data_IF_956880149169
#
_entry.id   IF_956880149169
#
_cell.length_a   1.000
_cell.length_b   1.000
_cell.length_c   1.000
_cell.angle_alpha   90.00
_cell.angle_beta   90.00
_cell.angle_gamma   90.00
#
_symmetry.space_group_name_H-M   'P 1'
#
loop_
_entity.id
_entity.type
_entity.pdbx_description
1 polymer ?
#
# COMPACT_ATOMS: atom_id res chain seq x y z
N UNK A 1 -10.31 26.98 16.88
CA UNK A 1 -11.33 26.33 17.14
C UNK A 1 -11.98 26.23 16.32
N UNK A 2 -12.69 24.57 16.05
CA UNK A 2 -13.31 24.10 14.96
C UNK A 2 -12.81 23.45 13.62
N UNK A 3 -11.40 23.75 13.64
CA UNK A 3 -10.62 22.93 12.48
C UNK A 3 -10.55 21.25 13.21
N UNK A 4 -10.42 20.31 12.01
CA UNK A 4 -10.07 18.96 12.56
C UNK A 4 -8.98 18.93 12.70
N UNK A 5 -7.95 19.16 13.53
CA UNK A 5 -6.75 19.38 13.91
C UNK A 5 -6.44 17.33 14.57
N UNK A 6 -6.01 16.35 13.46
CA UNK A 6 -6.46 15.19 13.54
C UNK A 6 -5.18 14.40 12.34
N UNK A 7 -4.64 13.69 12.71
CA UNK A 7 -3.59 13.03 12.02
C UNK A 7 -3.96 11.31 12.10
N UNK A 8 -3.52 10.68 10.89
CA UNK A 8 -3.49 9.24 10.81
C UNK A 8 -2.20 8.45 11.22
N UNK A 9 -1.91 7.36 11.73
CA UNK A 9 -1.34 6.27 12.11
C UNK A 9 -0.99 5.10 11.59
N UNK A 10 -0.56 4.51 10.59
CA UNK A 10 -0.10 3.29 10.66
C UNK A 10 1.42 2.98 10.79
N UNK A 11 1.44 1.34 10.79
CA UNK A 11 2.81 1.03 11.07
C UNK A 11 2.88 -0.22 9.90
N UNK A 12 4.19 -1.13 9.66
CA UNK A 12 3.86 -2.10 9.12
C UNK A 12 4.67 -3.19 10.49
N UNK A 13 4.75 -4.73 10.18
CA UNK A 13 5.02 -5.65 10.37
C UNK A 13 6.94 -5.57 11.41
N UNK A 14 7.48 -4.49 11.06
CA UNK A 14 9.29 -4.62 11.59
C UNK A 14 8.68 -4.50 13.03
N UNK A 15 10.20 -4.95 13.54
CA UNK A 15 10.54 -4.77 15.13
C UNK A 15 10.42 -3.15 15.26
N UNK A 16 9.86 -2.71 16.74
CA UNK A 16 9.34 -1.35 17.33
C UNK A 16 8.19 -0.78 16.18
N UNK A 17 8.28 -1.48 14.93
CA UNK A 17 6.97 -0.29 14.13
C UNK A 17 5.90 0.37 15.31
N UNK A 18 5.00 -1.08 15.59
CA UNK A 18 3.84 -0.82 16.63
C UNK A 18 4.13 0.17 17.72
N UNK A 19 5.43 -0.20 18.26
CA UNK A 19 5.93 0.74 19.90
C UNK A 19 6.10 2.02 19.25
N UNK A 20 6.45 2.66 18.14
CA UNK A 20 6.61 3.85 17.52
C UNK A 20 5.66 4.74 17.01
N UNK A 21 4.65 3.58 16.32
CA UNK A 21 3.26 4.56 16.27
C UNK A 21 2.26 4.44 17.50
N UNK A 22 2.66 3.95 18.37
CA UNK A 22 1.51 3.82 20.06
C UNK A 22 2.15 4.92 20.27
N UNK A 23 3.84 5.47 20.60
CA UNK A 23 4.09 6.61 20.92
C UNK A 23 4.13 8.29 20.54
N UNK A 24 4.12 7.82 19.08
CA UNK A 24 3.62 9.06 17.54
C UNK A 24 1.88 9.45 18.00
N UNK A 25 1.35 8.23 18.38
CA UNK A 25 0.12 8.91 18.92
C UNK A 25 -0.25 9.59 20.45
N UNK A 26 0.54 9.39 21.40
CA UNK A 26 0.72 9.84 22.47
C UNK A 26 1.02 11.13 22.62
N UNK A 27 2.13 11.28 21.68
CA UNK A 27 2.74 12.94 21.68
C UNK A 27 1.58 13.88 20.63
N UNK A 28 1.24 13.58 20.21
CA UNK A 28 0.30 14.25 19.12
C UNK A 28 -0.85 14.25 20.05
N UNK A 29 -1.50 12.91 20.87
CA UNK A 29 -2.73 13.55 21.78
C UNK A 29 -2.30 14.52 23.09
N UNK A 30 -1.26 14.14 23.13
CA UNK A 30 -0.50 15.32 24.62
C UNK A 30 -0.37 16.66 24.02
N UNK A 31 -0.06 16.83 23.03
CA UNK A 31 -0.04 18.15 22.19
C UNK A 31 -1.44 18.48 21.80
N UNK A 32 -2.60 17.77 22.08
CA UNK A 32 -4.40 18.23 21.62
C UNK A 32 -4.93 17.99 20.55
N UNK A 33 -4.04 17.19 19.71
CA UNK A 33 -4.12 17.12 18.26
C UNK A 33 -4.83 15.07 18.26
N UNK A 34 -5.80 15.24 17.34
CA UNK A 34 -6.58 14.18 17.86
C UNK A 34 -5.40 12.62 16.93
N UNK A 35 -5.48 11.72 17.22
CA UNK A 35 -4.81 11.03 16.32
C UNK A 35 -5.88 9.58 16.35
N UNK A 36 -5.77 9.01 14.85
CA UNK A 36 -6.71 7.97 14.79
C UNK A 36 -5.63 6.72 14.50
N UNK A 37 -5.39 6.15 15.16
CA UNK A 37 -4.14 5.09 15.35
C UNK A 37 -4.87 4.04 14.97
N UNK A 38 -4.63 2.75 14.08
CA UNK A 38 -4.68 1.58 13.34
C UNK A 38 -4.61 0.95 14.53
N UNK A 39 -5.60 -0.41 14.75
CA UNK A 39 -5.46 -1.50 15.79
C UNK A 39 -4.50 -2.07 15.64
N UNK A 40 -3.86 -2.32 14.12
CA UNK A 40 -2.83 -3.30 14.05
C UNK A 40 -2.39 -2.69 12.51
N UNK A 41 -1.01 -3.36 12.18
CA UNK A 41 -0.18 -2.79 11.05
C UNK A 41 -1.59 -3.18 9.88
N UNK A 42 -1.15 -2.06 8.95
CA UNK A 42 -2.09 -2.01 7.92
C UNK A 42 -0.79 -1.50 6.13
N UNK A 43 -1.93 -1.65 5.46
CA UNK A 43 -1.07 -0.88 4.07
C UNK A 43 -0.84 0.47 4.12
N UNK A 44 0.29 1.10 3.56
CA UNK A 44 0.38 2.35 3.00
C UNK A 44 -0.69 2.77 2.52
N UNK A 45 -1.12 2.41 1.21
CA UNK A 45 -2.87 2.94 0.67
C UNK A 45 -3.64 2.89 1.58
N UNK A 46 -4.06 2.53 2.44
CA UNK A 46 -5.10 2.14 3.18
C UNK A 46 -4.95 3.15 4.24
N UNK A 47 -3.77 3.81 4.72
CA UNK A 47 -3.55 5.01 5.46
C UNK A 47 -3.71 6.00 4.78
N UNK A 48 -2.66 6.40 3.67
CA UNK A 48 -3.44 7.82 2.40
C UNK A 48 -4.77 7.73 2.74
N UNK A 49 -5.85 6.88 1.93
CA UNK A 49 -7.03 7.02 2.27
C UNK A 49 -8.09 7.04 3.61
N UNK A 50 -7.38 6.84 4.26
CA UNK A 50 -7.64 7.18 5.99
C UNK A 50 -7.35 8.52 6.11
N UNK A 51 -6.64 9.42 5.79
CA UNK A 51 -6.01 10.91 5.71
C UNK A 51 -7.07 11.78 5.00
N UNK A 52 -7.51 11.15 4.03
CA UNK A 52 -8.51 12.06 3.21
C UNK A 52 -9.99 11.74 3.44
N UNK A 53 -10.02 10.97 4.15
CA UNK A 53 -11.43 9.73 4.51
C UNK A 53 -12.34 10.70 5.50
N UNK A 54 -11.06 10.86 6.63
CA UNK A 54 -11.41 11.17 7.89
C UNK A 54 -10.80 13.12 8.04
N UNK A 55 -10.58 13.42 6.86
CA UNK A 55 -10.18 15.12 6.80
C UNK A 55 -8.96 15.68 7.55
N UNK A 56 -8.19 14.22 7.85
CA UNK A 56 -6.83 14.56 9.08
C UNK A 56 -6.26 15.76 8.25
N UNK A 57 -5.35 16.37 9.27
CA UNK A 57 -4.51 17.73 8.18
C UNK A 57 -2.75 16.60 7.92
N UNK A 58 -3.04 15.21 8.48
CA UNK A 58 -1.60 14.51 7.99
C UNK A 58 -1.58 13.05 7.87
N UNK A 59 -0.88 12.48 8.20
CA UNK A 59 -0.40 11.65 8.85
C UNK A 59 1.15 10.94 9.06
N UNK A 60 1.24 9.58 9.56
CA UNK A 60 2.48 9.03 9.72
C UNK A 60 2.23 7.25 9.52
N UNK A 61 3.33 6.89 8.78
CA UNK A 61 3.25 5.38 8.45
C UNK A 61 4.40 4.67 8.99
N UNK A 62 5.08 4.07 10.07
CA UNK A 62 6.41 3.50 10.42
C UNK A 62 6.71 1.97 9.91
N UNK A 63 7.80 2.62 8.63
CA UNK A 63 8.23 1.30 7.76
C UNK A 63 9.24 1.86 6.97
N UNK A 64 10.19 1.02 6.99
CA UNK A 64 10.96 1.29 6.01
C UNK A 64 11.13 0.68 4.39
N UNK A 65 9.47 0.05 4.51
CA UNK A 65 9.55 -0.40 3.04
C UNK A 65 10.34 -1.84 2.87
N UNK A 66 10.78 -2.16 1.77
CA UNK A 66 11.36 -3.52 1.33
C UNK A 66 12.87 -3.59 1.62
N UNK A 67 13.50 -2.23 2.27
CA UNK A 67 14.80 -2.29 2.79
C UNK A 67 15.03 -3.29 4.24
N UNK A 68 16.33 -3.39 4.16
CA UNK A 68 16.79 -4.51 5.08
C UNK A 68 16.14 -4.47 6.67
N UNK A 69 15.84 -5.39 7.15
CA UNK A 69 15.18 -5.85 8.19
C UNK A 69 15.59 -5.02 9.44
N UNK A 70 17.10 -4.55 9.63
CA UNK A 70 17.63 -4.03 10.76
C UNK A 70 17.11 -2.34 10.38
N UNK A 71 16.59 -1.82 9.20
CA UNK A 71 15.87 -0.72 9.20
C UNK A 71 14.33 -0.46 9.74
N UNK A 72 13.98 0.60 10.07
CA UNK A 72 12.56 1.05 10.12
C UNK A 72 12.65 2.76 10.08
N UNK A 73 11.52 3.28 9.42
CA UNK A 73 11.66 4.47 9.39
C UNK A 73 9.85 5.50 9.21
N UNK A 74 10.16 6.07 8.97
CA UNK A 74 9.12 7.43 9.81
C UNK A 74 8.87 8.45 8.43
N UNK A 75 7.76 7.60 8.20
CA UNK A 75 7.14 8.66 5.93
C UNK A 75 6.15 9.27 6.84
N UNK A 76 6.20 10.71 6.48
CA UNK A 76 5.19 11.67 7.07
C UNK A 76 4.43 12.17 5.57
N UNK A 77 3.17 12.29 5.52
CA UNK A 77 2.29 12.60 5.18
C UNK A 77 1.14 13.78 4.57
N UNK A 78 0.93 14.44 3.90
CA UNK A 78 -0.23 15.67 3.74
C UNK A 78 -1.58 15.24 4.01
N UNK A 79 -2.11 16.15 4.02
CA UNK A 79 -3.41 16.38 3.83
C UNK A 79 -4.38 15.63 2.68
N UNK A 80 -4.02 15.75 1.84
CA UNK A 80 -4.00 14.95 0.55
C UNK A 80 -3.82 13.30 0.76
N UNK A 81 -3.23 13.00 1.41
CA UNK A 81 -2.68 11.35 1.21
C UNK A 81 -1.51 10.94 0.77
N UNK A 82 -0.79 12.23 0.40
CA UNK A 82 0.63 12.20 -0.78
C UNK A 82 1.90 12.50 0.88
N UNK A 83 2.88 11.61 0.18
CA UNK A 83 3.71 11.79 1.41
C UNK A 83 4.36 13.26 0.89
N UNK A 84 4.91 13.88 1.87
CA UNK A 84 5.31 14.91 2.07
C UNK A 84 6.86 14.83 0.95
N UNK A 85 6.74 16.09 0.14
CA UNK A 85 7.77 16.24 -0.57
C UNK A 85 8.03 17.82 -0.39
N UNK A 86 9.42 18.76 -1.11
CA UNK A 86 9.95 19.88 -0.96
C UNK A 86 8.56 20.83 -1.58
N UNK A 87 8.65 21.65 -0.69
CA UNK A 87 9.64 22.17 0.43
C UNK A 87 9.40 21.83 2.10
N UNK A 88 7.48 21.24 1.95
CA UNK A 88 7.19 20.88 3.15
C UNK A 88 8.10 19.97 4.04
N UNK A 89 8.55 18.92 3.19
CA UNK A 89 10.17 18.07 3.85
C UNK A 89 10.56 18.91 5.07
N UNK A 90 11.61 19.58 4.27
CA UNK A 90 12.58 20.36 4.96
C UNK A 90 12.10 21.11 6.11
N UNK A 91 10.66 21.65 5.65
CA UNK A 91 10.32 22.51 6.81
C UNK A 91 10.11 22.14 7.88
N UNK A 92 9.19 20.80 8.16
CA UNK A 92 9.00 19.90 9.08
C UNK A 92 10.71 19.40 9.75
N UNK A 93 10.91 18.97 9.00
CA UNK A 93 12.90 18.64 9.86
C UNK A 93 13.58 20.15 10.44
N UNK A 94 13.11 21.05 9.65
CA UNK A 94 13.73 22.55 10.48
C UNK A 94 13.13 22.78 11.52
N UNK A 95 11.59 22.60 11.71
CA UNK A 95 10.97 22.52 12.78
C UNK A 95 11.58 21.45 14.27
N UNK A 96 11.10 20.40 14.18
CA UNK A 96 11.81 19.18 14.50
C UNK A 96 13.46 19.65 15.15
N UNK A 97 14.24 20.27 14.35
CA UNK A 97 15.58 20.76 14.96
C UNK A 97 15.83 21.29 16.20
N UNK A 98 14.56 22.24 16.11
CA UNK A 98 14.14 23.54 17.50
C UNK A 98 13.85 22.51 18.59
N UNK A 99 13.03 21.86 18.73
CA UNK A 99 12.33 20.68 19.30
C UNK A 99 13.38 20.01 20.82
N UNK A 100 13.72 20.72 21.78
CA UNK A 100 14.55 19.67 23.15
C UNK A 100 13.85 18.69 23.45
N UNK A 101 14.60 17.59 23.47
CA UNK A 101 13.81 16.45 24.17
C UNK A 101 13.51 16.37 25.38
N UNK A 102 13.75 17.47 26.31
CA UNK A 102 12.85 18.12 27.23
C UNK A 102 11.51 18.78 27.32
N UNK A 103 11.34 19.26 26.27
CA UNK A 103 9.95 19.95 25.77
C UNK A 103 8.82 19.07 25.29
N UNK A 104 9.34 18.01 24.76
CA UNK A 104 8.55 16.58 24.43
C UNK A 104 7.85 16.21 25.56
N UNK A 105 6.37 16.10 25.02
CA UNK A 105 5.33 15.80 25.97
C UNK A 105 4.86 14.26 25.56
N UNK A 106 5.16 13.36 26.59
CA UNK A 106 4.77 11.60 26.40
C UNK A 106 3.31 11.19 26.88
N UNK A 107 2.91 11.83 27.74
CA UNK A 107 1.76 11.54 28.83
C UNK A 107 0.64 11.51 27.27
N UNK A 108 0.04 10.29 27.27
CA UNK A 108 -1.20 10.09 26.19
C UNK A 108 -2.77 10.68 26.87
N UNK A 109 -3.59 10.84 26.09
CA UNK A 109 -4.42 11.76 26.46
C UNK A 109 -5.67 10.49 25.55
N UNK A 110 -5.97 9.58 26.30
CA UNK A 110 -6.76 8.82 25.59
C UNK A 110 -8.06 9.11 25.16
N UNK A 111 -8.65 10.21 25.58
CA UNK A 111 -10.03 10.44 24.71
C UNK A 111 -9.58 11.18 23.62
N UNK A 112 -8.45 11.62 22.98
CA UNK A 112 -7.79 12.19 21.81
C UNK A 112 -7.53 10.61 20.74
N UNK A 113 -7.11 9.49 21.23
CA UNK A 113 -6.56 8.50 21.04
C UNK A 113 -7.53 7.63 19.77
N UNK A 114 -7.98 7.28 18.88
CA UNK A 114 -9.13 6.74 18.31
C UNK A 114 -8.50 5.68 17.46
N UNK A 115 -9.19 4.26 17.50
CA UNK A 115 -8.90 3.38 16.90
C UNK A 115 -9.43 2.79 15.62
N UNK A 116 -9.09 2.68 14.08
CA UNK A 116 -9.09 2.25 13.27
C UNK A 116 -8.90 0.60 13.08
N UNK A 117 -10.24 0.14 12.95
CA UNK A 117 -10.20 -1.33 12.84
C UNK A 117 -11.24 -2.05 11.56
N UNK A 118 -11.53 -3.25 11.83
CA UNK A 118 -12.10 -3.75 10.65
C UNK A 118 -13.16 -3.15 9.93
N UNK A 119 -13.94 -2.44 10.10
CA UNK A 119 -15.24 -1.33 9.99
C UNK A 119 -14.33 -0.74 9.00
N UNK A 120 -13.29 0.14 9.18
CA UNK A 120 -12.86 0.97 8.62
C UNK A 120 -11.87 -0.24 7.98
N UNK A 121 -10.98 -1.02 7.36
CA UNK A 121 -10.97 -1.78 6.61
C UNK A 121 -11.77 -1.87 5.22
N UNK A 122 -13.13 -2.48 5.71
CA UNK A 122 -14.46 -2.79 4.77
C UNK A 122 -14.50 -1.70 4.26
N UNK A 123 -14.28 -0.19 4.53
CA UNK A 123 -14.72 0.63 4.39
C UNK A 123 -13.87 1.54 2.88
N UNK A 124 -12.44 0.98 3.17
CA UNK A 124 -11.27 1.21 1.98
C UNK A 124 -11.64 -0.03 0.91
N UNK A 125 -12.49 -1.53 1.44
CA UNK A 125 -12.68 -2.37 0.62
C UNK A 125 -13.53 -1.71 -0.46
N UNK A 126 -14.89 -1.29 0.22
CA UNK A 126 -15.66 -0.78 -0.43
C UNK A 126 -15.41 0.32 -1.59
N UNK A 127 -14.95 1.12 -0.89
CA UNK A 127 -13.97 2.10 -2.59
C UNK A 127 -13.08 1.78 -3.22
N UNK A 128 -12.18 1.05 -2.54
CA UNK A 128 -11.58 0.23 -3.81
C UNK A 128 -12.32 -0.70 -5.15
N UNK A 129 -13.40 -1.18 -4.29
CA UNK A 129 -14.23 -2.24 -5.39
C UNK A 129 -14.65 -1.21 -6.19
N UNK A 130 -15.35 -0.11 -6.19
CA UNK A 130 -15.62 1.23 -7.02
C UNK A 130 -14.34 1.24 -8.16
N UNK A 131 -13.22 1.17 -7.98
CA UNK A 131 -12.42 1.64 -9.01
C UNK A 131 -12.68 0.56 -10.19
N UNK A 132 -12.91 -0.58 -10.08
CA UNK A 132 -12.85 -1.88 -11.14
C UNK A 132 -13.63 -1.52 -12.08
N UNK A 133 -12.91 -0.91 -13.29
CA UNK A 133 -13.45 -0.84 -14.63
C UNK A 133 -14.17 -2.11 -15.72
N UNK A 134 -13.71 -3.31 -15.14
CA UNK A 134 -13.84 -4.61 -15.76
C UNK A 134 -14.92 -5.29 -15.21
N UNK A 135 -15.95 -5.30 -14.28
CA UNK A 135 -16.42 -6.15 -13.92
C UNK A 135 -16.97 -7.45 -14.00
N UNK A 136 -17.23 -7.05 -15.79
CA UNK A 136 -17.71 -7.95 -16.55
C UNK A 136 -16.69 -9.02 -16.40
N UNK A 137 -15.67 -8.82 -16.85
CA UNK A 137 -13.98 -9.84 -17.47
C UNK A 137 -13.96 -10.65 -16.05
N UNK A 138 -14.53 -10.03 -14.73
CA UNK A 138 -14.02 -10.40 -13.54
C UNK A 138 -15.12 -11.46 -13.47
N UNK A 139 -16.36 -11.32 -13.95
CA UNK A 139 -17.24 -12.29 -13.18
C UNK A 139 -17.11 -13.42 -14.57
N UNK A 140 -16.82 -13.36 -15.87
CA UNK A 140 -16.06 -14.15 -16.58
C UNK A 140 -15.29 -15.36 -16.56
N UNK A 141 -14.15 -14.52 -15.47
CA UNK A 141 -12.83 -15.29 -15.56
C UNK A 141 -12.48 -15.55 -13.43
N UNK A 142 -13.88 -15.15 -12.56
CA UNK A 142 -13.82 -15.38 -11.37
C UNK A 142 -13.03 -16.61 -10.89
N UNK A 143 -12.75 -18.11 -11.22
CA UNK A 143 -12.08 -18.64 -11.31
C UNK A 143 -10.94 -18.80 -11.62
N UNK A 144 -10.27 -17.89 -12.26
CA UNK A 144 -8.56 -17.66 -12.01
C UNK A 144 -7.55 -18.12 -10.94
N UNK A 145 -7.17 -18.94 -11.35
CA UNK A 145 -6.35 -19.37 -10.32
C UNK A 145 -5.38 -18.38 -10.06
N UNK A 146 -5.43 -17.71 -9.01
CA UNK A 146 -4.19 -16.55 -8.32
C UNK A 146 -3.72 -17.13 -7.00
N UNK A 147 -2.26 -17.26 -7.18
CA UNK A 147 -1.28 -17.21 -5.74
C UNK A 147 -0.80 -15.86 -5.21
N UNK A 148 -0.98 -15.40 -4.27
CA UNK A 148 -0.59 -14.38 -3.40
C UNK A 148 0.13 -14.59 -2.12
N UNK A 149 1.06 -13.71 -2.54
CA UNK A 149 2.16 -13.47 -1.18
C UNK A 149 2.19 -12.19 -0.80
N UNK A 150 1.91 -11.41 0.78
CA UNK A 150 2.44 -10.43 1.43
C UNK A 150 3.67 -10.41 1.27
N UNK A 151 4.69 -11.32 1.44
CA UNK A 151 5.77 -10.88 1.68
C UNK A 151 5.95 -11.11 3.41
N UNK A 152 5.25 -11.68 4.08
CA UNK A 152 5.63 -10.78 6.08
C UNK A 152 4.29 -10.04 6.33
N UNK A 153 4.10 -9.16 5.12
CA UNK A 153 3.60 -7.70 5.47
C UNK A 153 2.26 -7.34 5.67
N UNK A 154 2.08 -6.32 5.61
CA UNK A 154 0.98 -5.63 5.99
C UNK A 154 -0.32 -5.84 4.92
N UNK A 155 0.03 -6.59 4.00
CA UNK A 155 -1.65 -6.79 2.51
C UNK A 155 -1.65 -8.24 3.21
N UNK A 156 -1.54 -9.16 3.65
CA UNK A 156 -1.87 -10.52 4.27
C UNK A 156 -3.43 -10.31 4.12
N UNK A 157 -3.95 -9.33 5.03
CA UNK A 157 -5.49 -9.32 5.07
C UNK A 157 -6.23 -9.14 4.24
N UNK A 158 -5.58 -7.38 3.88
CA UNK A 158 -6.59 -7.09 2.65
C UNK A 158 -6.50 -7.29 1.36
N UNK A 159 -5.81 -7.49 0.33
CA UNK A 159 -5.12 -7.96 -0.76
C UNK A 159 -6.21 -9.34 -0.99
N UNK A 160 -6.11 -10.71 0.08
CA UNK A 160 -7.01 -11.60 -0.43
C UNK A 160 -8.69 -11.29 -0.10
N UNK A 161 -8.96 -10.05 0.23
CA UNK A 161 -10.16 -9.61 0.85
C UNK A 161 -10.95 -8.99 0.33
N UNK A 162 -9.78 -8.10 -0.81
CA UNK A 162 -10.39 -7.42 -1.99
C UNK A 162 -10.69 -8.03 -2.97
N UNK A 163 -9.58 -9.60 -3.30
CA UNK A 163 -9.64 -10.24 -4.71
C UNK A 163 -11.36 -10.80 -4.58
N UNK A 164 -11.50 -11.23 -3.17
CA UNK A 164 -12.74 -12.01 -3.50
C UNK A 164 -13.64 -11.18 -3.14
N UNK A 165 -13.96 -9.61 -2.77
CA UNK A 165 -14.75 -8.55 -2.95
C UNK A 165 -14.87 -8.40 -4.47
N UNK A 166 -14.10 -8.38 -5.16
CA UNK A 166 -14.58 -8.26 -6.65
C UNK A 166 -14.86 -9.56 -7.39
N UNK A 167 -14.74 -10.62 -6.58
CA UNK A 167 -15.50 -11.85 -7.23
C UNK A 167 -14.78 -12.88 -7.41
N UNK A 168 -12.95 -12.86 -7.32
CA UNK A 168 -12.49 -14.14 -7.33
C UNK A 168 -12.70 -14.80 -6.55
N UNK A 169 -12.81 -16.16 -6.61
CA UNK A 169 -13.34 -17.65 -5.92
C UNK A 169 -11.91 -18.36 -5.45
N UNK A 170 -10.76 -18.16 -6.73
CA UNK A 170 -9.83 -19.37 -6.65
C UNK A 170 -8.51 -18.60 -6.19
N UNK A 171 -8.18 -18.06 -4.60
CA UNK A 171 -7.07 -17.60 -4.57
C UNK A 171 -6.03 -18.72 -3.57
N UNK A 172 -4.79 -18.80 -4.07
CA UNK A 172 -4.03 -19.78 -2.60
C UNK A 172 -2.92 -18.38 -2.76
N UNK A 173 -3.03 -18.83 -0.97
CA UNK A 173 -1.92 -18.02 -0.47
C UNK A 173 -0.97 -18.36 -0.09
N UNK A 174 0.43 -18.09 -0.06
CA UNK A 174 1.61 -18.84 0.79
C UNK A 174 1.66 -18.82 2.31
N UNK A 175 0.80 -20.03 3.53
CA UNK A 175 0.82 -19.83 4.33
C UNK A 175 2.25 -19.15 5.59
N UNK A 176 3.33 -19.50 5.19
CA UNK A 176 4.38 -19.01 5.67
C UNK A 176 5.24 -17.75 5.83
N UNK A 177 4.28 -17.03 4.10
CA UNK A 177 4.52 -15.61 4.07
C UNK A 177 3.24 -15.03 4.58
N UNK A 178 2.22 -15.93 4.84
CA UNK A 178 1.30 -14.80 5.69
C UNK A 178 1.34 -14.19 7.22
N UNK A 179 1.76 -15.17 7.87
CA UNK A 179 2.41 -14.88 8.91
C UNK A 179 3.52 -13.42 8.73
N UNK A 180 2.42 -11.94 9.47
CA UNK A 180 3.40 -11.29 9.42
C UNK A 180 4.61 -11.25 10.84
N UNK A 181 6.22 -10.46 10.02
CA UNK A 181 7.15 -11.09 10.66
C UNK A 181 8.00 -9.98 10.36
N UNK A 182 9.05 -9.17 11.32
CA UNK A 182 10.01 -8.03 10.83
C UNK A 182 11.03 -8.95 10.67
N UNK A 183 11.35 -10.21 11.03
CA UNK A 183 12.43 -10.69 10.46
C UNK A 183 12.52 -11.30 9.02
N UNK A 184 11.48 -11.35 8.41
CA UNK A 184 11.25 -12.02 7.06
C UNK A 184 11.85 -12.86 6.99
N UNK A 185 11.45 -14.06 7.62
CA UNK A 185 12.53 -15.27 7.44
C UNK A 185 12.70 -16.58 6.29
N UNK A 186 11.59 -15.74 5.32
CA UNK A 186 11.96 -16.91 4.14
C UNK A 186 11.93 -16.23 3.07
N UNK A 187 12.56 -14.75 3.14
CA UNK A 187 13.30 -13.88 2.38
C UNK A 187 14.02 -13.18 2.76
N UNK A 188 15.22 -13.00 1.39
CA UNK A 188 16.56 -12.25 2.13
C UNK A 188 16.23 -10.53 2.21
N UNK A 189 15.27 -10.25 1.22
CA UNK A 189 15.30 -9.41 0.98
C UNK A 189 13.35 -9.67 0.80
N UNK A 190 12.71 -8.14 1.19
CA UNK A 190 11.13 -8.12 0.87
C UNK A 190 10.84 -7.70 -0.39
N UNK A 191 11.71 -7.19 -1.44
CA UNK A 191 11.34 -6.53 -2.57
C UNK A 191 10.78 -7.56 -3.68
N UNK A 192 9.19 -7.42 -3.97
CA UNK A 192 8.39 -7.94 -4.79
C UNK A 192 8.74 -8.11 -6.29
N UNK A 193 9.82 -7.57 -6.84
CA UNK A 193 10.60 -7.05 -7.99
C UNK A 193 11.48 -8.20 -8.18
N UNK A 194 12.04 -8.75 -7.38
CA UNK A 194 13.01 -9.70 -6.76
C UNK A 194 13.15 -11.37 -6.60
N UNK A 195 13.16 -11.72 -8.21
CA UNK A 195 13.34 -13.39 -8.37
C UNK A 195 12.67 -14.38 -7.13
N UNK A 196 13.81 -13.79 -6.07
CA UNK A 196 14.08 -14.73 -4.94
C UNK A 196 13.04 -14.25 -4.35
N UNK A 197 12.94 -13.49 -3.74
CA UNK A 197 11.71 -12.98 -2.95
C UNK A 197 10.23 -13.76 -3.63
N UNK A 198 9.91 -14.20 -5.10
CA UNK A 198 9.12 -14.26 -5.38
C UNK A 198 9.00 -15.68 -5.93
N UNK A 199 10.06 -16.86 -5.23
CA UNK A 199 10.29 -18.12 -5.25
C UNK A 199 9.41 -19.05 -5.16
N UNK A 200 8.46 -18.62 -3.63
CA UNK A 200 7.69 -19.83 -3.11
C UNK A 200 5.99 -19.50 -3.49
N UNK A 201 5.66 -18.32 -3.85
CA UNK A 201 4.72 -17.89 -4.52
C UNK A 201 4.89 -18.85 -6.40
N UNK A 202 5.90 -18.84 -7.15
CA UNK A 202 5.99 -19.37 -8.36
C UNK A 202 6.03 -20.70 -7.82
N UNK A 203 6.49 -21.42 -7.48
CA UNK A 203 6.81 -23.02 -6.82
C UNK A 203 4.98 -23.32 -6.50
N UNK A 204 4.58 -22.63 -5.90
CA UNK A 204 2.69 -22.71 -5.63
C UNK A 204 2.28 -22.62 -6.83
N UNK A 205 2.74 -21.98 -7.73
CA UNK A 205 1.70 -21.63 -8.98
C UNK A 205 2.26 -22.69 -10.31
N UNK A 206 3.47 -23.28 -10.27
CA UNK A 206 3.70 -24.03 -10.57
C UNK A 206 2.98 -25.81 -10.51
N UNK A 207 2.87 -25.37 -8.91
CA UNK A 207 2.88 -27.05 -8.62
C UNK A 207 0.85 -27.09 -8.33
N UNK A 208 -0.15 -25.87 -8.51
CA UNK A 208 -1.93 -25.83 -8.63
C UNK A 208 -1.69 -25.61 -10.42
N UNK A 209 -0.77 -25.38 -11.19
CA UNK A 209 -1.01 -24.67 -12.23
C UNK A 209 -1.64 -23.63 -12.61
N UNK A 210 -1.11 -22.73 -11.88
CA UNK A 210 -2.37 -21.46 -11.37
C UNK A 210 -1.99 -20.32 -12.99
N UNK A 211 -2.86 -19.29 -12.64
CA UNK A 211 -2.84 -18.57 -14.39
C UNK A 211 -1.71 -17.37 -13.73
N UNK A 212 -1.68 -16.67 -12.25
CA UNK A 212 -1.32 -15.52 -11.86
C UNK A 212 -0.86 -15.57 -10.40
N UNK A 213 0.51 -15.23 -10.32
CA UNK A 213 1.11 -14.75 -8.83
C UNK A 213 1.46 -13.41 -8.96
N UNK A 214 1.09 -12.75 -7.79
CA UNK A 214 0.97 -11.48 -7.28
C UNK A 214 1.81 -11.46 -5.94
N UNK A 215 3.00 -10.44 -5.57
CA UNK A 215 3.58 -10.17 -4.21
C UNK A 215 3.74 -9.05 -3.86
N UNK A 216 3.44 -8.22 -2.87
CA UNK A 216 3.44 -7.24 -2.47
C UNK A 216 4.47 -7.34 -1.32
N UNK A 217 5.17 -6.16 -1.14
CA UNK A 217 6.23 -5.64 -0.20
C UNK A 217 5.64 -4.96 1.06
N UNK A 218 6.73 -5.22 2.44
CA UNK A 218 5.70 -5.16 3.47
C UNK A 218 5.12 -4.38 4.30
N UNK A 219 5.14 -2.76 3.45
CA UNK A 219 3.97 -1.81 3.67
C UNK A 219 2.76 -2.00 2.80
N UNK A 220 2.87 -2.40 1.66
CA UNK A 220 1.76 -2.67 0.40
C UNK A 220 1.56 -1.65 -0.56
N UNK A 221 3.13 -0.47 -0.60
CA UNK A 221 2.82 0.52 -1.87
C UNK A 221 3.02 -0.28 -3.26
N UNK A 222 3.75 -1.56 -3.29
CA UNK A 222 4.17 -2.28 -4.69
C UNK A 222 3.84 -3.55 -4.46
N UNK A 223 3.78 -3.88 -6.08
CA UNK A 223 3.19 -4.81 -6.26
C UNK A 223 4.20 -5.67 -7.60
N UNK A 224 4.63 -6.93 -7.39
CA UNK A 224 5.31 -7.92 -8.34
C UNK A 224 4.07 -8.65 -8.59
N UNK A 225 4.37 -9.10 -9.68
CA UNK A 225 3.23 -9.58 -10.72
C UNK A 225 4.12 -10.66 -11.49
N UNK A 226 3.71 -12.35 -11.52
CA UNK A 226 4.02 -12.61 -12.57
C UNK A 226 2.83 -13.45 -13.37
N UNK A 227 3.08 -14.00 -14.57
CA UNK A 227 2.33 -14.86 -15.24
C UNK A 227 3.22 -15.63 -16.29
N UNK A 228 2.27 -16.35 -17.26
CA UNK A 228 3.31 -17.41 -18.10
C UNK A 228 3.38 -16.33 -19.70
N UNK A 229 4.51 -16.88 -20.33
CA UNK A 229 4.33 -16.39 -21.46
C UNK A 229 3.65 -17.34 -22.69
N UNK A 230 3.59 -17.02 -23.87
CA UNK A 230 3.37 -17.77 -24.82
C UNK A 230 4.40 -19.70 -25.35
N UNK A 231 5.08 -19.62 -23.93
CA UNK A 231 5.52 -21.16 -24.04
C UNK A 231 5.22 -22.09 -22.55
N UNK A 232 4.43 -20.93 -21.95
CA UNK A 232 4.03 -21.53 -20.89
C UNK A 232 5.14 -21.59 -19.37
N UNK A 233 6.07 -20.84 -19.84
CA UNK A 233 7.00 -20.24 -18.51
C UNK A 233 6.77 -19.29 -17.90
N UNK A 234 7.11 -19.15 -16.99
CA UNK A 234 6.54 -18.09 -16.20
C UNK A 234 7.43 -16.82 -15.97
N UNK A 235 7.07 -15.50 -15.94
CA UNK A 235 7.77 -14.62 -16.20
C UNK A 235 7.18 -13.62 -15.09
N UNK A 236 8.85 -12.50 -14.56
CA UNK A 236 8.11 -11.80 -13.80
C UNK A 236 8.29 -10.94 -14.61
N UNK A 237 7.42 -9.80 -14.58
CA UNK A 237 7.18 -8.38 -14.66
C UNK A 237 7.54 -7.53 -14.16
N UNK A 238 8.23 -6.40 -15.13
CA UNK A 238 9.25 -5.20 -14.13
C UNK A 238 8.58 -4.20 -13.94
N UNK A 239 8.92 -3.42 -12.94
CA UNK A 239 7.77 -2.45 -12.90
C UNK A 239 7.62 -1.40 -14.19
N UNK A 240 8.08 -1.34 -15.08
CA UNK A 240 7.78 -0.70 -16.42
C UNK A 240 7.41 -1.40 -16.74
N UNK A 241 7.19 -2.81 -17.08
CA UNK A 241 6.26 -3.52 -17.82
C UNK A 241 4.66 -3.42 -17.40
N UNK A 242 4.72 -3.85 -15.94
CA UNK A 242 3.83 -3.71 -15.26
C UNK A 242 2.66 -1.90 -15.30
N UNK A 243 3.62 -1.06 -15.57
CA UNK A 243 2.88 0.30 -15.37
C UNK A 243 2.62 0.74 -16.60
N UNK A 244 3.65 0.22 -17.71
CA UNK A 244 3.11 0.48 -18.92
C UNK A 244 1.49 -0.20 -19.47
N UNK A 245 1.15 -1.45 -18.75
CA UNK A 245 0.36 -2.04 -19.15
C UNK A 245 -1.31 -1.95 -18.39
N UNK A 246 -0.75 -1.33 -17.43
CA UNK A 246 -2.14 -0.51 -16.57
C UNK A 246 -2.48 0.98 -16.68
N UNK A 247 -1.29 1.74 -17.46
CA UNK A 247 -1.64 2.57 -18.06
C UNK A 247 -2.36 2.60 -19.18
N UNK A 248 -1.86 1.47 -19.85
CA UNK A 248 -2.85 1.39 -21.30
C UNK A 248 -4.25 1.08 -21.08
N UNK A 249 -4.12 0.11 -19.87
CA UNK A 249 -5.72 -0.15 -19.79
C UNK A 249 -6.38 0.81 -19.34
N UNK A 250 -6.32 1.58 -18.09
CA UNK A 250 -6.67 2.52 -17.65
C UNK A 250 -7.11 3.44 -18.61
N UNK A 251 -6.23 4.00 -19.19
CA UNK A 251 -6.76 4.76 -20.40
C UNK A 251 -8.19 4.18 -21.36
N UNK A 252 -7.54 2.84 -22.18
CA UNK A 252 -8.42 2.45 -22.88
C UNK A 252 -9.71 2.11 -21.98
N UNK A 253 -9.57 1.75 -21.02
CA UNK A 253 -11.15 1.25 -20.36
C UNK A 253 -12.07 2.92 -20.16
N UNK A 254 -11.30 3.43 -19.75
CA UNK A 254 -11.63 4.54 -19.20
C UNK A 254 -12.87 5.62 -20.59
N UNK A 255 -12.01 5.41 -21.78
CA UNK A 255 -12.49 5.97 -23.05
C UNK A 255 -13.46 5.50 -23.75
N UNK A 256 -13.52 3.94 -23.30
CA UNK A 256 -14.63 2.95 -23.99
C UNK A 256 -15.66 2.99 -22.96
N UNK A 257 -15.55 3.43 -21.55
CA UNK A 257 -16.85 3.88 -20.54
C UNK A 257 -17.18 5.22 -20.93
N UNK A 258 -17.03 6.41 -21.85
CA UNK A 258 -17.17 7.60 -21.84
C UNK A 258 -16.78 8.26 -20.47
N UNK A 259 -15.71 8.07 -19.52
CA UNK A 259 -14.93 8.57 -18.68
C UNK A 259 -14.30 9.85 -18.80
N UNK A 260 -13.68 10.07 -20.02
CA UNK A 260 -12.30 10.87 -19.86
C UNK A 260 -13.21 11.83 -20.51
N UNK A 261 -12.69 13.14 -19.70
CA UNK A 261 -13.39 14.53 -19.57
C UNK A 261 -12.49 15.38 -20.78
N UNK A 262 -11.21 14.96 -20.98
CA UNK A 262 -10.42 15.45 -21.77
C UNK A 262 -8.90 16.39 -20.85
N UNK A 263 -9.49 16.45 -19.98
CA UNK A 263 -8.61 17.33 -18.89
C UNK A 263 -7.47 16.31 -17.78
N UNK A 264 -7.67 15.16 -18.43
CA UNK A 264 -6.43 14.16 -17.45
C UNK A 264 -5.33 14.20 -17.72
N UNK A 265 -4.51 14.15 -17.13
CA UNK A 265 -2.85 13.89 -16.83
C UNK A 265 -2.19 12.27 -16.72
N UNK A 266 -1.57 12.26 -17.05
CA UNK A 266 -0.75 10.96 -16.38
C UNK A 266 0.62 11.55 -15.85
N UNK A 267 0.85 11.04 -14.75
CA UNK A 267 2.05 11.46 -13.55
C UNK A 267 3.06 10.28 -13.99
N UNK A 268 4.30 10.52 -14.37
CA UNK A 268 5.19 9.64 -14.12
C UNK A 268 6.90 9.93 -13.51
N UNK A 269 7.69 8.95 -12.90
CA UNK A 269 9.12 9.57 -12.30
C UNK A 269 10.25 9.50 -13.67
N UNK A 270 11.34 10.27 -13.85
CA UNK A 270 12.09 10.36 -14.18
C UNK A 270 12.70 9.16 -14.87
N UNK A 271 12.79 7.79 -14.34
CA UNK A 271 13.35 6.23 -13.89
C UNK A 271 11.95 5.24 -14.52
N UNK A 272 10.77 5.88 -14.80
CA UNK A 272 10.22 5.41 -15.42
C UNK A 272 9.98 5.58 -16.98
N UNK A 273 9.41 4.55 -17.78
CA UNK A 273 9.53 4.28 -19.43
C UNK A 273 9.24 5.50 -19.84
N UNK A 274 9.39 6.10 -21.20
CA UNK A 274 8.41 7.19 -21.76
C UNK A 274 7.64 6.70 -22.55
N UNK A 275 7.35 5.37 -22.73
CA UNK A 275 6.65 4.42 -23.42
C UNK A 275 4.97 4.95 -22.60
N UNK A 276 5.40 5.57 -21.43
CA UNK A 276 4.01 5.53 -20.58
C UNK A 276 3.19 7.37 -21.06
N UNK A 277 4.19 8.03 -21.82
CA UNK A 277 4.19 9.25 -22.06
C UNK A 277 3.51 8.95 -23.23
N UNK A 278 4.08 8.05 -24.12
CA UNK A 278 3.46 8.15 -25.63
C UNK A 278 2.01 7.33 -25.61
N UNK A 279 1.51 6.85 -24.73
CA UNK A 279 0.31 5.95 -24.42
C UNK A 279 -0.25 7.15 -24.42
N UNK A 280 -0.15 8.12 -23.12
CA UNK A 280 -1.33 8.90 -23.01
C UNK A 280 -1.20 9.81 -23.96
N UNK A 281 -0.38 10.70 -24.55
CA UNK A 281 -0.76 11.78 -25.27
C UNK A 281 -1.69 11.02 -27.08
N UNK A 282 -0.81 9.88 -27.28
CA UNK A 282 -1.82 9.15 -28.57
C UNK A 282 -3.42 8.82 -28.04
N UNK A 283 -4.23 9.07 -27.04
CA UNK A 283 -5.17 8.32 -26.50
C UNK A 283 -6.17 9.67 -25.48
#
# INVERSE_FOLDING_TARGET
PGENNSVCIGHDCRHHSREYAETTAAIFSANGITAYLFESLRPTPEMSFAIRELGCKGGVIITASHNPKEYNGYKAYWNDGSQLVPPHDKNVIDEVKKVKVTDIKFTAVPDKIKILGEDFDQKFLNTVKTLSLSPEAIQHQHDLKIVFTPLHGTTYKLVPASLRNWGFTNITTIPEQMITDGDFPTVASANPEEPAAFKMALDKAREIDADLAMACDPDGDRIGIAVKDDRGEWILLNGNQTNIIFTWYIIQRRKALGLLKGNEYTGKTIVTSELIKDIAEKN
#
